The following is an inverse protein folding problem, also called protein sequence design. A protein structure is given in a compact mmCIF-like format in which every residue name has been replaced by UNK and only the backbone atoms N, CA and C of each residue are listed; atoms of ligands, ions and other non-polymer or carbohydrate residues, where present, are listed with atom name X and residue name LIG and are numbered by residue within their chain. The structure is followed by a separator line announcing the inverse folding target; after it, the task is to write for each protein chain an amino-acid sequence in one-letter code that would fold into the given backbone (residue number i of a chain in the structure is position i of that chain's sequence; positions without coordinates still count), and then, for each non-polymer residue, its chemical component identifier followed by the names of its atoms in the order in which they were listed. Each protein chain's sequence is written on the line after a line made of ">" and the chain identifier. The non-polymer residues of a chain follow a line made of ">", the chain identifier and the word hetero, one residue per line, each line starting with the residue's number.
data_IF_657557020694
#
_entry.id   IF_657557020694
#
_cell.length_a   1.000
_cell.length_b   1.000
_cell.length_c   1.000
_cell.angle_alpha   90.00
_cell.angle_beta   90.00
_cell.angle_gamma   90.00
#
_symmetry.space_group_name_H-M   'P 1'
#
loop_
_entity.id
_entity.type
_entity.pdbx_description
1 polymer ?
#
# COMPACT_ATOMS: atom_id res chain seq x y z
N UNK A 1 9.62 -18.91 -3.29
CA UNK A 1 9.20 -17.51 -3.63
C UNK A 1 8.62 -16.78 -2.88
N UNK A 2 9.15 -15.60 -2.40
CA UNK A 2 8.69 -14.73 -1.10
C UNK A 2 7.70 -13.74 -1.18
N UNK A 3 6.39 -14.05 -1.56
CA UNK A 3 5.34 -13.25 -2.67
C UNK A 3 5.24 -12.10 -1.71
N UNK A 4 5.02 -12.44 -0.66
CA UNK A 4 5.44 -11.01 0.55
C UNK A 4 6.41 -9.37 0.17
N UNK A 5 7.52 -9.94 -0.24
CA UNK A 5 8.33 -8.73 -0.24
C UNK A 5 7.99 -8.40 -1.91
N UNK A 6 7.65 -9.34 -2.61
CA UNK A 6 7.21 -9.06 -4.07
C UNK A 6 5.91 -8.28 -4.31
N UNK A 7 4.67 -8.26 -3.38
CA UNK A 7 4.00 -7.42 -3.60
C UNK A 7 4.14 -6.46 -2.55
N UNK A 8 4.68 -5.94 -1.32
CA UNK A 8 4.69 -4.98 -1.16
C UNK A 8 5.93 -3.90 -2.16
N UNK A 9 6.96 -4.16 -2.47
CA UNK A 9 7.41 -3.92 -3.49
C UNK A 9 6.75 -3.42 -4.70
N UNK A 10 5.33 -3.82 -4.82
CA UNK A 10 4.93 -3.48 -6.36
C UNK A 10 3.89 -2.24 -5.56
N UNK A 11 3.46 -2.38 -4.29
CA UNK A 11 3.10 -1.36 -3.56
C UNK A 11 3.73 -0.24 -3.57
N UNK A 12 4.69 -0.39 -3.07
CA UNK A 12 6.19 1.11 -2.96
C UNK A 12 5.72 1.30 -4.33
N UNK A 13 6.52 0.85 -5.50
CA UNK A 13 6.56 1.49 -6.77
C UNK A 13 4.99 1.95 -7.03
N UNK A 14 3.75 1.75 -6.93
CA UNK A 14 2.90 2.01 -6.81
C UNK A 14 2.71 3.76 -6.20
N UNK A 15 3.01 3.37 -4.96
CA UNK A 15 2.74 4.81 -4.16
C UNK A 15 3.92 5.82 -4.37
N UNK A 16 4.90 5.32 -4.79
CA UNK A 16 5.87 6.35 -5.63
C UNK A 16 6.10 6.88 -6.53
N UNK A 17 4.84 6.09 -7.79
CA UNK A 17 4.41 6.81 -8.95
C UNK A 17 3.39 8.35 -8.40
N UNK A 18 2.65 8.03 -7.59
CA UNK A 18 1.51 8.74 -7.22
C UNK A 18 1.89 9.94 -6.19
N UNK A 19 2.95 10.88 -6.19
CA UNK A 19 3.57 12.13 -5.45
C UNK A 19 2.47 13.14 -4.51
N UNK A 20 1.23 13.17 -5.30
CA UNK A 20 0.21 13.93 -4.63
C UNK A 20 -0.85 13.04 -3.72
N UNK A 21 -0.22 11.53 -3.42
CA UNK A 21 -1.07 10.81 -2.63
C UNK A 21 -1.83 9.39 -3.87
N UNK A 22 -2.73 8.63 -3.17
CA UNK A 22 -3.31 7.87 -3.59
C UNK A 22 -4.12 6.82 -2.44
N UNK A 23 -5.47 7.10 -2.78
CA UNK A 23 -6.23 5.39 -2.29
C UNK A 23 -6.21 4.31 -1.83
N UNK A 24 -6.31 3.54 -0.69
CA UNK A 24 -5.89 2.32 -0.92
C UNK A 24 -6.63 1.59 -1.91
N UNK A 25 -8.05 1.78 -2.29
CA UNK A 25 -9.01 1.47 -3.07
C UNK A 25 -8.11 1.11 -4.88
N UNK A 26 -7.38 2.43 -4.72
CA UNK A 26 -6.31 2.27 -6.17
C UNK A 26 -5.00 1.49 -5.95
N UNK A 27 -4.31 1.63 -4.56
CA UNK A 27 -3.55 0.63 -4.57
C UNK A 27 -3.81 -0.45 -4.64
N UNK A 28 -5.52 -1.10 -4.47
CA UNK A 28 -5.91 -2.92 -4.66
C UNK A 28 -5.97 -3.08 -6.02
N UNK A 29 -6.59 -1.75 -6.85
CA UNK A 29 -6.73 -2.30 -7.89
C UNK A 29 -5.91 -2.10 -9.39
N UNK A 30 -4.67 -1.54 -8.69
CA UNK A 30 -3.54 -1.16 -9.99
C UNK A 30 -2.17 -0.85 -9.68
N UNK A 31 -1.95 -2.11 -8.21
CA UNK A 31 -0.53 -2.06 -7.68
C UNK A 31 0.01 -3.60 -8.16
N UNK A 32 -1.33 -4.53 -8.75
CA UNK A 32 -0.79 -6.07 -9.33
C UNK A 32 -0.66 -6.38 -7.93
N UNK A 33 -0.10 -6.07 -6.62
CA UNK A 33 0.05 -6.95 -5.44
C UNK A 33 -1.40 -7.52 -5.28
N UNK A 34 -1.45 -8.94 -4.61
CA UNK A 34 -2.69 -9.26 -4.16
C UNK A 34 -3.61 -8.79 -2.95
N UNK A 35 -4.74 -8.21 -3.38
CA UNK A 35 -5.43 -7.88 -2.97
C UNK A 35 -5.45 -7.60 -1.05
N UNK A 36 -5.83 -9.24 -0.70
CA UNK A 36 -5.89 -9.38 1.39
C UNK A 36 -4.15 -9.27 0.88
N UNK A 37 -3.26 -8.98 0.06
CA UNK A 37 -2.11 -7.91 1.42
C UNK A 37 -1.70 -7.23 1.27
N UNK A 38 -2.34 -5.98 0.46
CA UNK A 38 -2.36 -4.77 0.25
C UNK A 38 -2.57 -3.65 1.97
N UNK A 39 -3.24 -4.15 2.20
CA UNK A 39 -4.24 -3.55 4.07
C UNK A 39 -2.87 -3.94 4.97
N UNK A 40 -2.16 -5.21 5.04
CA UNK A 40 -1.29 -6.12 5.76
C UNK A 40 0.13 -5.01 5.53
N UNK A 41 0.57 -4.95 4.63
CA UNK A 41 1.52 -4.17 4.22
C UNK A 41 1.45 -2.54 4.16
N UNK A 42 0.55 -1.85 4.04
CA UNK A 42 0.30 -0.83 4.12
C UNK A 42 1.14 -0.67 5.91
N UNK A 43 -0.46 -0.99 6.43
CA UNK A 43 -0.04 -0.87 8.11
C UNK A 43 1.51 -0.97 8.56
N UNK A 44 2.19 -2.00 7.73
CA UNK A 44 3.44 -2.63 7.93
C UNK A 44 4.16 -1.24 7.68
N UNK A 45 4.40 -0.99 6.60
CA UNK A 45 4.77 0.53 5.80
C UNK A 45 4.25 1.95 7.11
N UNK A 46 3.62 2.02 7.20
CA UNK A 46 2.89 3.13 8.02
C UNK A 46 3.54 2.72 9.62
N UNK A 47 3.79 1.83 10.07
CA UNK A 47 4.43 1.90 11.38
C UNK A 47 6.00 1.42 11.41
N UNK A 48 6.76 1.33 10.14
CA UNK A 48 7.86 1.76 9.22
C UNK A 48 8.27 2.81 9.17
N UNK A 49 7.23 3.75 9.28
CA UNK A 49 7.03 5.39 9.02
C UNK A 49 7.93 5.68 7.79
N UNK A 50 7.31 4.66 6.84
CA UNK A 50 7.71 5.07 5.45
C UNK A 50 6.99 5.73 4.53
N UNK A 51 5.17 5.16 4.96
CA UNK A 51 4.11 6.07 4.32
C UNK A 51 3.73 7.18 5.69
N UNK A 52 2.80 8.00 5.36
CA UNK A 52 1.89 8.56 6.44
C UNK A 52 0.16 8.48 5.31
N UNK A 53 -0.32 8.24 6.90
CA UNK A 53 -1.84 7.82 6.30
C UNK A 53 -2.31 9.14 6.48
N UNK A 54 -2.58 10.23 5.57
CA UNK A 54 -3.54 11.67 5.66
C UNK A 54 -5.00 11.36 5.84
N UNK A 55 -5.74 10.88 5.57
CA UNK A 55 -7.13 10.39 6.06
C UNK A 55 -7.27 8.90 6.55
N UNK A 56 -8.31 8.95 7.22
CA UNK A 56 -8.99 7.43 7.47
C UNK A 56 -10.87 7.69 7.41
N UNK A 57 -11.49 6.86 6.45
CA UNK A 57 -12.58 7.08 6.90
C UNK A 57 -13.06 6.09 8.30
N UNK A 58 -13.96 6.32 8.85
CA UNK A 58 -14.57 5.17 10.24
C UNK A 58 -13.99 3.94 9.92
N UNK A 59 -13.71 3.30 8.83
CA UNK A 59 -14.00 1.53 8.72
C UNK A 59 -13.14 1.08 8.38
N UNK A 60 -11.86 2.37 8.37
CA UNK A 60 -10.44 1.81 8.00
C UNK A 60 -9.44 2.54 7.19
#
# INVERSE_FOLDING_TARGET
>A
MNYKELDTQKIKDYIQAHPDGVEVEDIIAHSGAEKLRVYPALFELEQEGWLTVTEREELG
#
